data_IF_777706548906
#
_entry.id   IF_777706548906
#
_cell.length_a   1.000
_cell.length_b   1.000
_cell.length_c   1.000
_cell.angle_alpha   90.00
_cell.angle_beta   90.00
_cell.angle_gamma   90.00
#
_symmetry.space_group_name_H-M   'P 1'
#
loop_
_entity.id
_entity.type
_entity.pdbx_description
1 polymer ?
#
# COMPACT_ATOMS: atom_id res chain seq x y z
N UNK A 1 -2.82 -24.24 -13.07
CA UNK A 1 -3.11 -22.90 -12.43
C UNK A 1 -2.23 -21.57 -13.16
N UNK A 2 -2.72 -20.42 -13.42
CA UNK A 2 -1.64 -19.34 -13.31
C UNK A 2 -0.70 -19.01 -11.87
N UNK A 3 0.24 -18.55 -12.41
CA UNK A 3 1.59 -17.74 -11.12
C UNK A 3 0.70 -17.15 -10.21
N UNK A 4 0.06 -16.03 -11.02
CA UNK A 4 -0.99 -15.53 -10.22
C UNK A 4 -2.11 -15.61 -9.70
N UNK A 5 -2.77 -16.68 -9.58
CA UNK A 5 -3.89 -17.40 -8.81
C UNK A 5 -3.20 -17.87 -7.71
N UNK A 6 -2.04 -18.66 -7.72
CA UNK A 6 -1.18 -19.55 -6.89
C UNK A 6 -0.72 -19.00 -5.78
N UNK A 7 -0.35 -17.46 -6.17
CA UNK A 7 -0.05 -16.44 -5.25
C UNK A 7 -0.84 -16.07 -4.61
N UNK A 8 -2.01 -15.58 -5.15
CA UNK A 8 -3.55 -15.31 -4.81
C UNK A 8 -3.80 -15.82 -3.72
N UNK A 9 -3.65 -16.88 -3.60
CA UNK A 9 -4.16 -18.01 -2.55
C UNK A 9 -3.25 -18.46 -1.54
N UNK A 10 -1.79 -18.03 -1.72
CA UNK A 10 -0.91 -18.17 -0.72
C UNK A 10 -1.31 -17.22 0.04
N UNK A 11 -1.37 -15.67 -0.30
CA UNK A 11 -1.58 -14.37 0.47
C UNK A 11 -2.80 -14.50 0.78
N UNK A 12 -3.89 -15.17 0.65
CA UNK A 12 -5.40 -15.03 1.24
C UNK A 12 -4.87 -16.06 2.19
N UNK A 13 -4.25 -17.02 2.34
CA UNK A 13 -4.07 -18.29 3.35
C UNK A 13 -3.68 -17.24 4.46
N UNK A 14 -2.33 -16.89 4.02
CA UNK A 14 -1.70 -16.22 5.26
C UNK A 14 -2.51 -14.68 5.84
N UNK A 15 -2.58 -14.13 5.09
CA UNK A 15 -3.79 -13.24 5.79
C UNK A 15 -4.29 -13.56 6.59
N UNK A 16 -5.27 -15.28 6.55
CA UNK A 16 -6.50 -15.39 7.39
C UNK A 16 -5.75 -15.89 8.34
N UNK A 17 -4.57 -16.25 8.74
CA UNK A 17 -3.42 -16.78 9.73
C UNK A 17 -3.34 -15.61 10.95
N UNK A 18 -3.25 -14.19 9.83
CA UNK A 18 -2.90 -12.96 10.89
C UNK A 18 -4.17 -12.48 11.99
N UNK A 19 -5.30 -12.76 10.96
CA UNK A 19 -6.81 -12.35 11.00
C UNK A 19 -7.69 -13.43 11.00
N UNK A 20 -9.00 -13.52 11.80
CA UNK A 20 -10.12 -14.51 12.24
C UNK A 20 -11.50 -13.70 11.13
N UNK A 21 -11.22 -12.05 11.46
CA UNK A 21 -12.25 -11.60 10.59
C UNK A 21 -12.30 -11.76 8.87
N UNK A 22 -12.90 -11.73 8.63
CA UNK A 22 -13.17 -11.92 6.98
C UNK A 22 -13.90 -10.82 6.59
N UNK A 23 -14.60 -9.68 7.57
CA UNK A 23 -15.38 -8.55 6.84
C UNK A 23 -14.87 -7.58 7.87
N UNK A 24 -14.56 -6.31 7.97
CA UNK A 24 -13.94 -5.62 9.09
C UNK A 24 -15.51 -4.33 9.01
N UNK A 25 -15.96 -3.71 8.11
CA UNK A 25 -17.56 -3.24 7.94
C UNK A 25 -18.53 -4.51 7.70
N UNK A 26 -19.76 -3.90 8.16
CA UNK A 26 -20.90 -4.02 8.08
C UNK A 26 -21.85 -3.87 6.39
N UNK A 27 -21.80 -4.83 6.13
CA UNK A 27 -22.98 -4.89 4.92
C UNK A 27 -24.28 -5.54 4.88
N UNK A 28 -25.08 -4.64 3.92
CA UNK A 28 -26.44 -4.84 4.28
C UNK A 28 -26.43 -6.49 3.04
N UNK A 29 -26.06 -6.18 2.09
CA UNK A 29 -25.45 -6.92 1.12
C UNK A 29 -24.42 -8.07 0.86
N UNK A 30 -24.23 -9.36 1.34
CA UNK A 30 -22.99 -9.99 1.12
C UNK A 30 -22.38 -9.92 0.09
N UNK A 31 -21.21 -9.01 0.12
CA UNK A 31 -19.95 -8.82 -0.72
C UNK A 31 -20.02 -10.62 -1.87
N UNK A 32 -19.74 -10.13 -2.98
CA UNK A 32 -18.93 -11.72 -3.85
C UNK A 32 -17.79 -12.27 -2.96
N UNK A 33 -17.19 -11.04 -2.88
CA UNK A 33 -15.47 -11.10 -1.76
C UNK A 33 -15.44 -10.51 -0.77
N UNK A 34 -14.90 -11.03 0.59
CA UNK A 34 -14.98 -10.72 1.81
C UNK A 34 -13.67 -9.28 1.79
N UNK A 35 -13.83 -8.87 2.68
CA UNK A 35 -12.74 -7.67 2.69
C UNK A 35 -11.33 -8.07 2.80
N UNK A 36 -10.91 -9.58 3.21
CA UNK A 36 -9.82 -10.24 3.44
C UNK A 36 -9.31 -10.57 2.12
N UNK A 37 -10.42 -10.67 0.86
CA UNK A 37 -10.08 -11.33 -0.28
C UNK A 37 -9.28 -9.88 -1.03
N UNK A 38 -10.08 -9.08 -0.60
CA UNK A 38 -9.59 -7.87 -1.27
C UNK A 38 -8.33 -7.32 -1.22
N UNK A 39 -8.03 -7.67 0.50
CA UNK A 39 -6.58 -7.27 0.82
C UNK A 39 -5.65 -7.52 0.25
N UNK A 40 -6.51 -9.13 -0.18
CA UNK A 40 -5.36 -10.12 -0.93
C UNK A 40 -5.41 -9.61 -2.29
N UNK A 41 -6.28 -9.12 -2.94
CA UNK A 41 -6.07 -8.35 -3.98
C UNK A 41 -4.81 -7.26 -3.89
N UNK A 42 -4.81 -6.81 -3.10
CA UNK A 42 -4.13 -5.19 -2.99
C UNK A 42 -2.86 -5.71 -2.59
N UNK A 43 -2.55 -6.51 -1.71
CA UNK A 43 -1.28 -7.17 -1.59
C UNK A 43 -0.58 -8.27 -2.60
N UNK A 44 -1.13 -8.52 -3.65
CA UNK A 44 -0.96 -9.65 -4.88
C UNK A 44 -0.38 -8.36 -6.15
N UNK A 45 -0.89 -7.07 -5.94
CA UNK A 45 -0.84 -5.78 -6.86
C UNK A 45 0.71 -5.73 -6.47
N UNK A 46 0.95 -5.30 -5.34
CA UNK A 46 2.22 -4.54 -4.45
C UNK A 46 3.44 -5.71 -4.93
N UNK A 47 2.82 -7.37 -4.56
CA UNK A 47 4.13 -8.35 -4.70
C UNK A 47 4.17 -8.47 -5.94
N UNK A 48 3.36 -8.18 -7.58
CA UNK A 48 3.83 -8.21 -8.65
C UNK A 48 3.82 -6.82 -9.50
N UNK A 49 4.48 -5.89 -8.79
CA UNK A 49 4.70 -4.10 -8.71
C UNK A 49 3.98 -4.54 -10.02
N UNK A 50 2.37 -3.91 -10.17
CA UNK A 50 1.36 -3.75 -10.62
C UNK A 50 1.01 -2.38 -10.21
N UNK A 51 1.43 -1.67 -10.55
CA UNK A 51 1.26 0.16 -9.76
C UNK A 51 -0.51 0.74 -10.86
N UNK A 52 -1.08 -0.11 -11.66
CA UNK A 52 -2.21 0.20 -12.52
C UNK A 52 -3.27 -0.37 -12.05
N UNK A 53 -4.53 -0.14 -11.25
CA UNK A 53 -5.51 -0.90 -11.62
C UNK A 53 -6.28 -1.41 -12.46
N UNK A 54 -6.04 -0.61 -13.49
CA UNK A 54 -6.25 -1.34 -14.86
C UNK A 54 -5.23 -2.08 -15.37
N UNK A 55 -4.30 -2.01 -15.39
CA UNK A 55 -3.57 -3.75 -14.99
C UNK A 55 -3.73 -4.78 -14.73
N UNK A 56 -4.25 -4.80 -13.43
CA UNK A 56 -4.51 -5.51 -12.49
C UNK A 56 -5.94 -6.12 -13.19
N UNK A 57 -6.57 -5.52 -13.42
CA UNK A 57 -8.01 -6.22 -13.53
C UNK A 57 -7.84 -6.49 -15.14
N UNK A 58 -6.68 -6.51 -15.99
CA UNK A 58 -6.83 -7.03 -17.03
C UNK A 58 -6.03 -8.26 -16.80
N UNK A 59 -5.07 -8.45 -15.93
CA UNK A 59 -4.42 -9.46 -15.39
C UNK A 59 -5.68 -10.52 -14.73
N UNK A 60 -6.26 -10.26 -13.84
CA UNK A 60 -7.01 -11.22 -13.43
C UNK A 60 -7.93 -11.86 -14.02
N UNK A 61 -8.36 -10.89 -15.44
CA UNK A 61 -9.71 -11.19 -16.03
C UNK A 61 -9.36 -12.64 -16.74
N UNK A 62 -10.31 -13.53 -16.57
CA UNK A 62 -10.28 -14.80 -17.12
C UNK A 62 -10.32 -15.75 -15.82
N UNK A 63 -9.98 -15.21 -14.33
CA UNK A 63 -9.60 -15.88 -13.20
C UNK A 63 -10.87 -15.70 -12.86
N UNK A 64 -11.41 -16.75 -11.70
CA UNK A 64 -12.46 -16.39 -11.02
C UNK A 64 -12.89 -15.49 -10.49
N UNK A 65 -11.55 -14.92 -9.49
CA UNK A 65 -11.73 -13.54 -8.85
C UNK A 65 -11.82 -12.20 -9.75
N UNK A 66 -11.38 -12.54 -10.69
CA UNK A 66 -11.65 -11.30 -11.86
C UNK A 66 -13.54 -11.26 -12.07
N UNK A 67 -14.24 -12.10 -12.35
CA UNK A 67 -15.54 -12.22 -12.38
C UNK A 67 -16.12 -11.62 -10.71
N UNK A 68 -15.70 -11.61 -9.57
CA UNK A 68 -16.61 -11.40 -8.28
C UNK A 68 -16.43 -9.55 -8.33
N UNK A 69 -15.85 -9.19 -8.69
CA UNK A 69 -15.55 -7.27 -8.56
C UNK A 69 -15.14 -6.91 -9.32
N UNK A 70 -16.04 -5.71 -9.27
CA UNK A 70 -15.75 -5.03 -10.67
C UNK A 70 -14.47 -3.98 -10.21
N UNK A 71 -13.86 -2.78 -11.03
CA UNK A 71 -12.81 -2.44 -10.77
C UNK A 71 -13.27 -1.26 -10.26
N UNK A 72 -14.04 -0.24 -10.13
CA UNK A 72 -15.13 0.78 -9.59
C UNK A 72 -15.03 -0.05 -8.04
N UNK A 73 -15.41 -0.82 -7.42
CA UNK A 73 -16.13 -1.36 -6.46
C UNK A 73 -14.69 -1.61 -5.55
N UNK A 74 -13.35 -2.23 -6.27
CA UNK A 74 -12.49 -2.48 -5.88
C UNK A 74 -11.75 -1.30 -5.56
N UNK A 75 -12.02 0.05 -6.01
CA UNK A 75 -10.86 1.03 -6.14
C UNK A 75 -11.89 1.72 -4.99
N UNK A 76 -13.08 2.07 -4.56
CA UNK A 76 -13.57 2.38 -3.32
C UNK A 76 -13.28 1.38 -2.48
N UNK A 77 -13.08 0.60 -2.30
CA UNK A 77 -13.73 -0.66 -1.23
C UNK A 77 -11.81 -0.73 -0.82
N UNK A 78 -10.37 -0.49 -1.36
CA UNK A 78 -9.05 -0.09 -1.00
C UNK A 78 -8.85 0.88 -0.42
N UNK A 79 -9.45 1.95 -0.89
CA UNK A 79 -9.70 3.43 0.50
C UNK A 79 -10.21 3.28 1.46
N UNK A 80 -11.43 2.23 1.41
CA UNK A 80 -12.40 2.11 2.91
C UNK A 80 -11.03 1.06 3.84
N UNK A 81 -10.68 0.19 3.47
CA UNK A 81 -9.65 -1.00 3.93
C UNK A 81 -8.42 -0.61 4.42
N UNK A 82 -7.74 0.56 4.11
CA UNK A 82 -6.77 1.18 4.46
C UNK A 82 -6.52 1.18 5.61
N UNK A 83 -7.51 1.83 6.67
CA UNK A 83 -6.77 1.44 8.09
C UNK A 83 -6.70 0.17 8.71
N UNK A 84 -7.27 -1.15 7.81
CA UNK A 84 -7.04 -2.54 8.41
C UNK A 84 -5.78 -2.95 8.02
N UNK A 85 -5.35 -2.56 6.38
CA UNK A 85 -4.51 -3.14 5.69
C UNK A 85 -3.10 -2.88 7.08
N UNK A 86 -2.88 -0.90 7.42
CA UNK A 86 -2.00 -0.98 8.50
C UNK A 86 -2.56 -1.68 9.34
N UNK A 87 -3.25 -1.90 10.03
CA UNK A 87 -3.54 -2.90 11.17
C UNK A 87 -2.84 -4.66 11.07
N UNK A 88 -3.08 -4.89 9.67
CA UNK A 88 -2.85 -6.18 9.47
C UNK A 88 -0.90 -5.86 9.22
N UNK A 89 -0.44 -4.65 8.22
CA UNK A 89 0.59 -4.43 8.37
C UNK A 89 1.80 -4.90 9.37
N UNK A 90 1.17 -3.94 10.78
CA UNK A 90 2.10 -3.92 11.90
C UNK A 90 1.88 -5.54 12.86
N UNK A 91 0.85 -5.68 12.56
CA UNK A 91 0.62 -7.88 12.88
C UNK A 91 1.85 -8.12 12.37
N UNK A 92 2.32 -8.07 10.61
CA UNK A 92 3.32 -8.64 9.88
C UNK A 92 4.64 -7.60 10.82
N UNK A 93 4.71 -7.07 10.71
CA UNK A 93 6.23 -6.59 11.23
C UNK A 93 6.74 -6.92 12.70
N UNK A 94 5.67 -7.04 13.84
CA UNK A 94 5.55 -7.74 14.68
C UNK A 94 6.06 -8.95 15.14
N UNK A 95 5.48 -9.78 13.92
CA UNK A 95 6.36 -10.66 13.79
C UNK A 95 7.77 -11.54 13.35
N UNK A 96 8.10 -10.42 12.51
CA UNK A 96 9.61 -10.34 11.71
C UNK A 96 10.65 -9.84 12.85
N UNK A 97 9.88 -8.54 13.77
CA UNK A 97 10.84 -8.07 14.99
C UNK A 97 11.10 -8.68 16.26
N UNK A 98 10.95 -9.85 16.34
CA UNK A 98 10.74 -10.76 17.39
C UNK A 98 12.84 -11.35 17.54
N UNK A 99 13.70 -11.23 15.97
CA UNK A 99 14.83 -11.35 15.89
C UNK A 99 15.49 -10.61 15.74
N UNK A 100 15.70 -9.15 15.47
CA UNK A 100 16.09 -7.99 14.65
C UNK A 100 16.37 -6.73 15.81
N UNK A 101 18.24 -6.68 16.06
CA UNK A 101 18.78 -5.56 16.94
C UNK A 101 19.28 -4.93 15.94
N UNK A 102 19.07 -4.60 14.48
CA UNK A 102 19.94 -3.68 13.96
C UNK A 102 18.97 -3.21 12.40
N UNK A 103 19.02 -2.14 12.55
CA UNK A 103 17.94 -1.32 11.57
C UNK A 103 18.96 -0.32 11.11
N UNK A 104 18.34 -0.27 9.15
CA UNK A 104 18.97 0.99 8.20
C UNK A 104 18.12 1.66 8.69
N UNK A 105 18.54 3.19 8.59
CA UNK A 105 17.73 4.47 8.53
C UNK A 105 18.38 5.11 6.99
N UNK A 106 17.33 5.35 6.17
CA UNK A 106 17.76 5.91 4.69
C UNK A 106 16.47 7.19 4.92
N UNK A 107 16.81 8.01 4.37
CA UNK A 107 15.84 8.98 3.53
C UNK A 107 16.21 9.84 2.17
N UNK A 108 15.05 10.34 1.86
CA UNK A 108 14.73 10.50 0.08
C UNK A 108 13.72 11.56 -0.12
N UNK A 109 14.10 12.60 -0.96
CA UNK A 109 13.01 13.87 -1.03
C UNK A 109 11.70 12.74 -1.49
N UNK A 110 10.59 13.63 -1.37
CA UNK A 110 9.19 13.37 -1.78
C UNK A 110 9.07 14.90 -2.47
N UNK A 111 9.32 14.83 -3.38
CA UNK A 111 9.04 15.88 -4.31
C UNK A 111 7.21 16.13 -4.77
N UNK A 112 6.56 17.42 -4.29
CA UNK A 112 5.07 17.42 -4.10
C UNK A 112 5.23 18.11 -5.48
N UNK A 113 6.32 19.02 -5.80
CA UNK A 113 6.43 19.88 -7.21
C UNK A 113 7.20 20.66 -8.02
N UNK A 114 7.74 21.05 -8.84
CA UNK A 114 9.09 21.63 -9.56
C UNK A 114 9.48 22.54 -9.09
N UNK A 115 9.96 22.73 -8.10
CA UNK A 115 10.59 24.14 -6.92
C UNK A 115 10.28 25.57 -7.52
N UNK A 116 10.38 25.66 -9.16
CA UNK A 116 9.72 26.74 -9.88
C UNK A 116 8.61 27.27 -10.00
N UNK A 117 7.33 26.14 -8.66
CA UNK A 117 6.23 25.77 -8.89
C UNK A 117 5.79 25.97 -7.20
N UNK A 118 6.46 26.05 -6.73
CA UNK A 118 6.47 26.09 -5.03
C UNK A 118 5.63 27.13 -4.86
N UNK A 119 5.96 28.20 -5.11
CA UNK A 119 4.76 29.60 -4.63
C UNK A 119 3.40 29.70 -5.33
N UNK A 120 3.06 28.52 -6.13
CA UNK A 120 1.94 28.58 -7.13
C UNK A 120 1.18 27.41 -6.30
N UNK A 121 2.10 26.50 -6.19
CA UNK A 121 1.39 24.88 -5.65
C UNK A 121 0.69 25.25 -4.52
N UNK A 122 -0.69 24.69 -4.38
CA UNK A 122 -2.01 24.80 -3.30
C UNK A 122 -1.85 22.83 -2.48
N UNK A 123 -0.94 22.43 -3.70
CA UNK A 123 -1.13 20.21 -3.08
C UNK A 123 -0.42 20.38 -1.82
N UNK A 124 -0.84 19.91 -0.89
CA UNK A 124 -0.51 19.10 0.38
C UNK A 124 -0.37 20.31 1.00
N UNK A 125 -1.30 21.39 1.51
CA UNK A 125 -1.62 22.74 2.55
C UNK A 125 -3.20 22.65 2.89
N UNK A 126 -3.22 22.00 3.48
CA UNK A 126 -4.80 21.27 3.68
C UNK A 126 -4.89 21.46 5.26
N UNK A 127 -3.26 20.98 5.66
CA UNK A 127 -2.73 21.01 6.98
C UNK A 127 -1.78 22.22 7.56
N UNK A 128 -1.70 22.63 8.03
CA UNK A 128 -0.58 23.88 9.01
C UNK A 128 0.46 23.34 9.33
N UNK A 129 0.29 22.00 9.93
CA UNK A 129 1.20 21.05 10.47
C UNK A 129 2.10 20.21 9.73
N UNK A 130 1.60 20.11 8.44
CA UNK A 130 2.20 19.17 6.97
C UNK A 130 2.13 20.22 5.89
N UNK A 131 2.68 21.18 6.00
CA UNK A 131 3.41 21.71 5.09
C UNK A 131 4.60 21.53 4.22
N UNK A 132 4.56 21.30 3.26
CA UNK A 132 5.54 20.79 2.22
C UNK A 132 6.65 22.24 2.53
N UNK A 133 7.99 21.73 2.47
CA UNK A 133 8.75 22.88 2.35
C UNK A 133 10.16 22.52 1.16
N UNK A 134 10.87 23.77 1.23
CA UNK A 134 12.14 23.78 0.37
C UNK A 134 12.92 22.85 1.45
N UNK A 135 13.92 21.72 0.67
CA UNK A 135 14.55 21.21 0.61
C UNK A 135 15.96 21.20 -0.22
N UNK A 136 17.14 20.39 0.60
CA UNK A 136 18.40 20.25 -0.53
C UNK A 136 18.65 18.92 -0.03
N UNK A 137 18.74 17.83 -1.57
CA UNK A 137 19.38 16.57 -1.15
C UNK A 137 20.84 16.47 -1.79
N UNK A 138 21.97 16.27 -0.61
CA UNK A 138 23.11 16.59 -0.95
C UNK A 138 23.99 15.60 -2.07
N UNK A 139 23.15 14.11 -1.98
CA UNK A 139 23.13 12.71 -2.52
C UNK A 139 23.21 12.57 -3.93
N UNK A 140 21.95 13.63 -4.65
CA UNK A 140 21.51 13.69 -5.75
C UNK A 140 21.92 15.36 -6.05
N UNK A 141 22.46 16.56 -5.82
CA UNK A 141 22.54 17.78 -5.99
C UNK A 141 21.30 17.99 -6.26
N UNK A 142 20.57 17.96 -5.09
CA UNK A 142 18.84 18.23 -5.94
C UNK A 142 18.03 19.16 -5.09
N UNK A 143 17.61 20.45 -5.80
CA UNK A 143 16.96 20.99 -4.38
C UNK A 143 15.20 20.73 -4.87
N UNK A 144 14.72 20.87 -3.78
CA UNK A 144 13.49 19.74 -4.32
C UNK A 144 12.44 20.82 -3.30
N UNK A 145 11.39 20.79 -3.87
CA UNK A 145 10.10 21.14 -2.69
C UNK A 145 8.63 19.99 -2.09
N UNK A 146 8.96 19.71 -1.67
CA UNK A 146 7.88 18.89 -0.78
C UNK A 146 8.29 18.36 0.48
N UNK A 147 8.94 17.22 0.66
CA UNK A 147 8.69 16.54 2.42
C UNK A 147 10.18 15.51 1.77
N UNK A 148 10.70 14.95 3.31
CA UNK A 148 12.02 14.41 3.24
C UNK A 148 11.51 13.07 4.35
N UNK A 149 11.27 11.86 3.07
CA UNK A 149 10.78 10.89 3.98
C UNK A 149 12.17 10.28 4.92
N UNK A 150 11.74 9.90 6.41
CA UNK A 150 12.59 8.87 6.81
C UNK A 150 12.02 7.61 6.58
N UNK A 151 12.58 7.02 6.26
CA UNK A 151 12.13 4.98 6.31
C UNK A 151 13.50 4.64 7.62
N UNK A 152 12.81 3.84 8.13
CA UNK A 152 13.64 2.69 8.89
C UNK A 152 13.18 1.60 8.50
N UNK A 153 14.23 0.77 8.49
CA UNK A 153 14.03 -1.12 7.80
C UNK A 153 14.78 -1.77 8.88
N UNK A 154 14.14 -3.28 9.02
CA UNK A 154 14.64 -3.89 8.72
C UNK A 154 16.21 -4.72 8.01
N UNK A 155 17.27 -5.30 8.45
CA UNK A 155 18.38 -5.95 7.93
C UNK A 155 17.89 -7.15 6.66
N UNK A 156 16.81 -7.75 7.24
CA UNK A 156 16.25 -8.72 6.19
C UNK A 156 14.96 -7.94 5.59
N UNK A 157 15.01 -6.33 5.54
CA UNK A 157 14.07 -5.70 5.03
C UNK A 157 12.33 -5.54 4.92
N UNK A 158 12.28 -5.34 6.37
CA UNK A 158 10.92 -4.73 6.59
C UNK A 158 10.82 -3.59 7.45
N UNK A 159 10.31 -3.08 6.43
CA UNK A 159 9.47 -1.80 7.09
C UNK A 159 8.36 -1.63 7.73
#
# INVERSE_FOLDING_TARGET
MSNLQANYELILTELRKLTKTENFYFKPIKPKLSDIEVISLIVLAEFKSIDSEHQLFREIQGLDIGSKIERSVYNRRKRQLFPYIEKIRMKMVEKFNEFENYFVVDSMPLEVCKLARSSRSRICKEEDYALPNKGFCASQNLHYYGYKLHAVCSIEGVF
#
